data_IF_924931519538
#
_entry.id   IF_924931519538
#
_cell.length_a   1.000
_cell.length_b   1.000
_cell.length_c   1.000
_cell.angle_alpha   90.00
_cell.angle_beta   90.00
_cell.angle_gamma   90.00
#
_symmetry.space_group_name_H-M   'P 1'
#
loop_
_entity.id
_entity.type
_entity.pdbx_description
1 polymer ?
#
# COMPACT_ATOMS: atom_id res chain seq x y z
N UNK A 1 14.98 2.33 -11.80
CA UNK A 1 13.19 2.26 -11.39
C UNK A 1 13.34 0.97 -10.61
N UNK A 2 11.86 0.96 -10.08
CA UNK A 2 11.52 -0.26 -8.88
C UNK A 2 10.18 -0.91 -9.62
N UNK A 3 9.37 -1.66 -9.11
CA UNK A 3 8.09 -2.50 -10.02
C UNK A 3 7.84 -3.11 -8.66
N UNK A 4 6.31 -3.07 -8.18
CA UNK A 4 5.20 -3.60 -7.41
C UNK A 4 4.14 -3.36 -7.49
N UNK A 5 3.68 -4.09 -6.38
CA UNK A 5 2.10 -3.75 -6.21
C UNK A 5 2.21 -2.51 -5.08
N UNK A 6 3.17 -1.91 -4.28
CA UNK A 6 3.49 -1.08 -2.96
C UNK A 6 1.81 -0.87 -1.94
N UNK A 7 1.29 -1.82 -1.76
CA UNK A 7 0.24 -2.43 -1.16
C UNK A 7 0.43 -1.70 0.59
N UNK A 8 0.38 -0.55 1.09
CA UNK A 8 0.55 0.06 2.23
C UNK A 8 1.71 0.83 2.33
N UNK A 9 2.42 0.49 1.24
CA UNK A 9 3.88 1.80 1.07
C UNK A 9 4.67 1.92 2.71
N UNK A 10 4.91 0.38 3.22
CA UNK A 10 5.57 -0.21 4.36
C UNK A 10 7.37 0.51 3.94
N UNK A 11 7.55 -0.01 5.48
CA UNK A 11 8.98 0.70 5.73
C UNK A 11 9.98 -0.06 4.65
N UNK A 12 9.80 -1.41 4.20
CA UNK A 12 10.44 -2.02 2.73
C UNK A 12 10.54 -1.45 1.85
N UNK A 13 8.77 -1.30 1.29
CA UNK A 13 8.66 -0.46 0.08
C UNK A 13 9.96 0.52 0.08
N UNK A 14 9.51 1.68 1.19
CA UNK A 14 10.43 2.85 1.08
C UNK A 14 11.75 3.10 1.13
N UNK A 15 12.30 1.97 1.81
CA UNK A 15 14.24 1.46 1.44
C UNK A 15 14.23 1.15 0.52
N UNK A 16 13.53 0.24 -0.69
CA UNK A 16 14.28 -0.08 -1.84
C UNK A 16 13.86 1.03 -3.15
N UNK A 17 12.79 1.99 -2.64
CA UNK A 17 12.34 3.86 -3.21
C UNK A 17 13.83 4.48 -2.76
N UNK A 18 14.27 4.79 -1.95
CA UNK A 18 15.47 4.83 -1.18
C UNK A 18 16.60 4.65 -2.40
N UNK A 19 17.28 3.62 -2.11
CA UNK A 19 17.64 2.90 -3.02
C UNK A 19 17.33 2.79 -4.61
N UNK A 20 16.49 3.16 -5.24
CA UNK A 20 16.28 3.58 -6.94
C UNK A 20 17.00 5.12 -6.74
N UNK A 21 16.03 5.82 -5.76
CA UNK A 21 16.55 7.33 -5.95
C UNK A 21 18.23 7.91 -5.69
N UNK A 22 18.68 6.99 -4.95
CA UNK A 22 20.42 7.53 -4.59
C UNK A 22 21.31 7.21 -6.15
N UNK A 23 20.91 5.55 -6.43
CA UNK A 23 21.28 5.44 -7.69
C UNK A 23 20.95 6.27 -8.83
N UNK A 24 19.67 7.01 -8.88
CA UNK A 24 19.51 7.69 -10.09
C UNK A 24 20.28 8.65 -10.05
N UNK A 25 20.02 9.39 -8.79
CA UNK A 25 21.06 10.70 -8.01
C UNK A 25 22.11 10.33 -8.89
N UNK A 26 22.97 9.52 -8.11
CA UNK A 26 24.22 8.99 -8.93
C UNK A 26 25.08 9.46 -10.52
N UNK A 27 24.01 8.74 -10.87
CA UNK A 27 23.68 8.18 -12.05
C UNK A 27 23.56 9.51 -13.29
N UNK A 28 22.89 10.50 -12.87
CA UNK A 28 21.85 11.57 -13.38
C UNK A 28 21.31 11.26 -13.70
N UNK A 29 19.88 10.28 -13.56
CA UNK A 29 18.34 9.67 -14.07
C UNK A 29 18.22 10.06 -13.45
N UNK A 30 16.60 10.04 -14.14
CA UNK A 30 15.61 10.28 -13.06
C UNK A 30 15.00 8.61 -12.15
N UNK A 31 14.47 8.74 -11.23
CA UNK A 31 14.07 7.96 -10.39
C UNK A 31 12.63 7.54 -10.69
N UNK A 32 12.34 6.36 -10.76
CA UNK A 32 10.77 5.64 -10.57
C UNK A 32 10.38 4.61 -10.21
N UNK A 33 9.30 4.76 -10.03
CA UNK A 33 8.22 3.93 -9.31
C UNK A 33 7.04 3.52 -10.34
N UNK A 34 7.21 1.96 -10.68
CA UNK A 34 6.12 1.38 -11.35
C UNK A 34 4.95 0.23 -10.61
N UNK A 35 4.37 0.65 -10.27
CA UNK A 35 3.31 -0.04 -9.82
C UNK A 35 1.39 0.11 -10.23
N UNK A 36 0.57 -0.81 -9.96
CA UNK A 36 -0.85 -0.89 -10.92
C UNK A 36 -1.98 -0.34 -10.02
N UNK A 37 -2.44 -0.40 -10.98
CA UNK A 37 -3.94 0.71 -10.53
C UNK A 37 -4.84 -0.43 -9.20
N UNK A 38 -4.73 -1.33 -9.75
CA UNK A 38 -5.19 -2.23 -8.80
C UNK A 38 -4.05 -3.36 -8.02
N UNK A 39 -4.35 -3.95 -7.19
CA UNK A 39 -3.81 -5.54 -6.59
C UNK A 39 -3.79 -6.42 -7.60
N UNK A 40 -2.97 -6.91 -8.41
CA UNK A 40 -2.74 -8.26 -9.41
C UNK A 40 -3.71 -9.37 -9.16
N UNK A 41 -3.75 -9.70 -7.94
CA UNK A 41 -4.65 -11.02 -7.09
C UNK A 41 -5.77 -10.33 -7.09
N UNK A 42 -6.44 -9.38 -7.35
CA UNK A 42 -8.08 -9.54 -7.74
C UNK A 42 -8.36 -9.99 -9.15
N UNK A 43 -7.28 -9.66 -10.14
CA UNK A 43 -7.49 -10.26 -11.16
C UNK A 43 -7.06 -11.70 -11.44
N UNK A 44 -6.15 -12.13 -10.97
CA UNK A 44 -5.49 -13.27 -11.00
C UNK A 44 -6.56 -14.40 -10.58
N UNK A 45 -7.03 -13.89 -9.08
CA UNK A 45 -7.35 -15.08 -7.93
C UNK A 45 -8.12 -14.15 -7.13
N UNK A 46 -9.93 -13.81 -8.17
CA UNK A 46 -10.57 -12.51 -7.15
C UNK A 46 -11.23 -13.00 -5.76
N UNK A 47 -11.30 -14.57 -5.42
CA UNK A 47 -12.03 -15.51 -4.98
C UNK A 47 -10.86 -14.94 -3.37
N UNK A 48 -9.62 -15.50 -3.83
CA UNK A 48 -8.53 -15.43 -2.91
C UNK A 48 -7.84 -13.98 -2.75
N UNK A 49 -8.13 -12.97 -3.29
CA UNK A 49 -7.41 -11.80 -3.40
C UNK A 49 -7.24 -11.47 -1.59
N UNK A 50 -5.70 -10.98 -1.44
CA UNK A 50 -6.19 -10.08 0.47
C UNK A 50 -6.58 -9.06 -0.09
N UNK A 51 -7.09 -8.37 1.14
CA UNK A 51 -8.12 -7.43 1.30
C UNK A 51 -7.25 -6.00 1.33
N UNK A 52 -7.46 -5.16 1.24
CA UNK A 52 -6.53 -3.70 0.69
C UNK A 52 -5.68 -3.10 1.61
N UNK A 53 -4.42 -2.71 1.82
CA UNK A 53 -3.82 -2.01 2.74
C UNK A 53 -4.45 -0.33 2.47
N UNK A 54 -4.11 0.02 1.32
CA UNK A 54 -4.34 1.32 1.16
C UNK A 54 -4.96 1.21 -0.24
N UNK A 55 -6.23 2.29 0.00
CA UNK A 55 -6.67 2.78 -1.78
C UNK A 55 -5.29 3.22 -2.58
N UNK A 56 -6.06 3.20 -4.10
CA UNK A 56 -5.16 3.69 -5.37
C UNK A 56 -4.60 4.79 -4.78
N UNK A 57 -5.32 5.77 -4.77
CA UNK A 57 -5.37 7.12 -4.62
C UNK A 57 -4.18 7.68 -3.09
N UNK A 58 -4.21 7.15 -2.01
CA UNK A 58 -3.21 6.92 -1.04
C UNK A 58 -2.21 6.15 -1.13
N UNK A 59 -2.13 5.58 -1.48
CA UNK A 59 -1.23 4.75 -2.54
C UNK A 59 -0.23 5.60 -3.45
N UNK A 60 -1.05 6.18 -3.77
CA UNK A 60 -0.06 7.14 -4.76
C UNK A 60 0.93 8.05 -3.86
N UNK A 61 -0.19 8.62 -3.42
CA UNK A 61 0.04 10.03 -2.07
C UNK A 61 1.42 9.67 -1.34
N UNK A 62 1.11 8.67 -0.88
CA UNK A 62 2.15 7.28 -0.33
C UNK A 62 3.76 7.31 -1.47
N UNK A 63 3.18 7.20 -2.42
CA UNK A 63 4.47 7.21 -2.96
C UNK A 63 5.11 8.16 -3.69
N UNK A 64 4.57 9.07 -4.03
CA UNK A 64 4.73 10.53 -4.35
C UNK A 64 5.52 11.19 -2.70
N UNK A 65 5.18 11.03 -1.53
CA UNK A 65 5.47 11.33 -0.58
C UNK A 65 7.39 11.01 -0.52
N UNK A 66 7.56 9.89 -1.01
CA UNK A 66 9.23 9.07 -0.87
C UNK A 66 9.81 10.25 -1.59
N UNK A 67 9.35 11.29 -2.36
CA UNK A 67 10.63 12.33 -3.57
C UNK A 67 10.82 11.57 -4.09
N UNK A 68 10.32 10.49 -5.05
CA UNK A 68 10.65 9.59 -6.55
C UNK A 68 9.93 10.94 -6.95
N UNK A 69 10.87 10.61 -8.33
CA UNK A 69 10.80 11.31 -9.55
C UNK A 69 9.29 11.56 -10.14
N UNK A 70 8.73 9.95 -10.39
CA UNK A 70 7.57 9.41 -11.31
C UNK A 70 7.31 8.31 -10.76
N UNK A 71 5.86 8.34 -11.22
CA UNK A 71 5.13 7.21 -10.66
C UNK A 71 4.45 6.74 -12.00
N UNK A 72 5.09 5.33 -12.85
CA UNK A 72 3.88 4.86 -13.81
C UNK A 72 2.97 4.13 -12.93
N UNK A 73 1.75 4.40 -13.36
CA UNK A 73 0.57 3.45 -13.06
C UNK A 73 0.15 2.58 -14.23
N UNK A 74 0.52 1.30 -14.28
CA UNK A 74 0.03 0.07 -15.47
C UNK A 74 -1.43 -0.19 -14.78
N UNK A 75 -2.49 -0.43 -15.77
CA UNK A 75 -3.67 -0.86 -15.73
C UNK A 75 -3.44 -2.58 -15.81
N UNK A 76 -3.88 -3.05 -14.45
CA UNK A 76 -3.81 -4.47 -14.70
C UNK A 76 -5.08 -5.03 -15.04
N UNK A 77 -5.43 -5.08 -16.17
CA UNK A 77 -6.03 -6.36 -16.46
C UNK A 77 -6.16 -7.55 -16.66
N UNK A 78 -7.05 -8.68 -17.26
CA UNK A 78 -7.06 -9.53 -17.69
C UNK A 78 -5.97 -9.68 -18.86
N UNK A 79 -5.76 -9.10 -19.88
CA UNK A 79 -5.02 -9.24 -20.75
C UNK A 79 -3.83 -8.73 -20.07
N UNK A 80 -3.19 -7.97 -19.60
CA UNK A 80 -1.86 -7.53 -18.81
C UNK A 80 -1.79 -9.24 -17.91
N UNK A 81 -2.48 -9.84 -17.16
CA UNK A 81 -2.24 -10.91 -16.52
C UNK A 81 -2.03 -11.82 -16.82
N UNK A 82 -2.57 -12.10 -18.04
CA UNK A 82 -2.05 -12.99 -19.22
C UNK A 82 -0.25 -12.97 -19.74
N UNK A 83 0.00 -11.76 -19.71
CA UNK A 83 1.41 -11.58 -20.66
C UNK A 83 2.75 -12.03 -20.14
N UNK A 84 3.04 -12.57 -20.87
CA UNK A 84 4.97 -13.26 -20.33
C UNK A 84 5.85 -12.81 -19.83
N UNK A 85 6.50 -12.62 -19.00
CA UNK A 85 7.46 -11.67 -18.62
C UNK A 85 8.27 -11.18 -19.06
N UNK A 86 8.85 -11.92 -20.55
CA UNK A 86 9.39 -11.15 -21.74
C UNK A 86 8.79 -10.27 -22.32
N UNK A 87 7.59 -10.20 -22.29
CA UNK A 87 6.99 -9.61 -23.46
C UNK A 87 6.51 -8.15 -22.51
N UNK A 88 6.43 -8.27 -20.97
CA UNK A 88 6.47 -7.01 -20.00
C UNK A 88 7.46 -6.53 -19.94
N UNK A 89 8.72 -7.05 -20.08
CA UNK A 89 10.38 -6.43 -20.14
C UNK A 89 10.20 -5.46 -21.23
N UNK A 90 10.26 -6.02 -22.58
CA UNK A 90 10.23 -5.79 -23.67
C UNK A 90 9.38 -4.50 -23.49
N UNK A 91 7.93 -4.57 -23.65
CA UNK A 91 7.31 -3.68 -23.76
C UNK A 91 7.20 -2.39 -22.90
N UNK A 92 7.13 -3.14 -21.59
CA UNK A 92 7.09 -1.78 -20.39
C UNK A 92 8.59 -1.26 -20.04
N UNK A 93 9.53 -2.08 -19.78
CA UNK A 93 10.77 -1.72 -19.01
C UNK A 93 11.94 -1.14 -20.41
N UNK A 94 12.17 -1.79 -21.01
CA UNK A 94 12.65 -1.07 -22.44
C UNK A 94 11.84 -0.40 -23.44
N UNK A 95 11.17 -0.64 -24.09
CA UNK A 95 10.26 0.10 -25.27
C UNK A 95 9.82 1.46 -24.76
N UNK A 96 9.00 1.73 -23.33
CA UNK A 96 8.40 2.42 -22.70
C UNK A 96 8.97 3.50 -22.01
N UNK A 97 9.79 2.58 -20.71
CA UNK A 97 10.60 3.48 -19.93
C UNK A 97 12.12 3.83 -19.93
N UNK A 98 12.72 2.97 -20.98
CA UNK A 98 13.85 2.72 -21.71
C UNK A 98 14.79 3.15 -20.30
N UNK A 99 14.47 1.64 -19.45
CA UNK A 99 15.07 1.43 -17.79
C UNK A 99 16.70 1.20 -18.41
N UNK A 100 17.35 1.79 -17.51
CA UNK A 100 18.91 1.40 -17.14
C UNK A 100 19.42 0.91 -16.25
N UNK A 101 18.49 0.77 -15.07
CA UNK A 101 18.65 -0.06 -14.04
C UNK A 101 17.46 -0.44 -12.98
N UNK A 102 17.16 -1.41 -13.39
CA UNK A 102 15.78 -2.07 -12.53
C UNK A 102 16.25 -2.35 -10.70
N UNK A 103 15.84 -2.09 -10.02
CA UNK A 103 15.90 -2.42 -8.49
C UNK A 103 14.97 -3.23 -7.95
N UNK A 104 14.77 -4.37 -7.48
CA UNK A 104 13.93 -5.13 -7.49
C UNK A 104 14.22 -6.18 -6.35
N UNK A 105 13.58 -6.56 -5.00
CA UNK A 105 13.30 -7.76 -4.18
C UNK A 105 14.27 -9.41 -4.47
N UNK A 106 15.09 -9.70 -3.65
CA UNK A 106 15.33 -10.92 -5.15
C UNK A 106 14.25 -11.84 -4.93
N UNK A 107 13.28 -12.04 -3.78
CA UNK A 107 12.34 -12.58 -3.83
C UNK A 107 11.03 -11.99 -5.06
N UNK A 108 11.25 -11.19 -5.92
CA UNK A 108 10.43 -10.67 -6.93
C UNK A 108 10.56 -11.52 -8.49
N UNK A 109 8.69 -11.67 -8.34
CA UNK A 109 8.14 -12.79 -9.45
C UNK A 109 7.07 -11.47 -10.17
N UNK A 110 7.04 -11.68 -11.12
CA UNK A 110 6.32 -10.80 -12.08
C UNK A 110 5.55 -12.14 -13.06
N UNK A 111 5.22 -11.32 -14.38
CA UNK A 111 4.59 -11.81 -15.59
C UNK A 111 3.20 -12.89 -15.05
N UNK A 112 3.31 -13.63 -16.37
CA UNK A 112 2.25 -15.14 -16.51
C UNK A 112 2.40 -15.84 -15.69
N UNK A 113 1.80 -16.72 -14.61
CA UNK A 113 1.80 -17.33 -13.19
C UNK A 113 2.99 -17.00 -12.81
N UNK A 114 3.47 -16.20 -12.48
CA UNK A 114 5.13 -15.60 -11.91
C UNK A 114 5.96 -16.09 -12.42
N UNK A 115 6.19 -16.31 -14.10
CA UNK A 115 6.97 -16.87 -14.46
C UNK A 115 8.20 -16.03 -14.35
N UNK A 116 8.35 -15.01 -14.84
CA UNK A 116 9.60 -13.61 -14.29
C UNK A 116 10.06 -13.89 -12.90
N UNK A 117 11.32 -13.05 -13.21
CA UNK A 117 12.13 -13.60 -11.42
C UNK A 117 13.30 -12.87 -11.99
N UNK A 118 14.23 -12.53 -10.85
CA UNK A 118 14.97 -11.74 -11.06
C UNK A 118 16.59 -12.06 -11.89
N UNK A 119 16.30 -13.74 -11.92
CA UNK A 119 17.23 -14.60 -12.83
C UNK A 119 17.09 -13.68 -14.37
N UNK A 120 15.55 -14.08 -14.78
CA UNK A 120 15.25 -13.51 -15.95
C UNK A 120 15.78 -12.17 -16.30
N UNK A 121 15.44 -11.41 -15.08
CA UNK A 121 15.78 -10.32 -14.89
C UNK A 121 17.09 -9.54 -15.69
N UNK A 122 17.86 -10.26 -15.09
CA UNK A 122 19.43 -10.30 -15.38
C UNK A 122 19.81 -10.56 -16.65
N UNK A 123 19.46 -12.07 -16.77
CA UNK A 123 19.67 -12.38 -18.34
C UNK A 123 19.56 -11.21 -19.63
N UNK A 124 17.91 -10.73 -19.33
CA UNK A 124 17.69 -9.92 -20.61
C UNK A 124 18.19 -8.84 -20.30
N UNK A 125 18.96 -8.33 -19.15
CA UNK A 125 19.24 -6.79 -19.32
C UNK A 125 20.65 -6.81 -19.85
N UNK A 126 21.25 -8.30 -19.91
CA UNK A 126 22.64 -8.38 -20.11
C UNK A 126 22.36 -8.08 -22.25
N UNK A 127 21.72 -8.62 -22.82
CA UNK A 127 20.99 -9.04 -23.96
C UNK A 127 20.56 -7.30 -24.16
N UNK A 128 19.47 -6.35 -23.39
CA UNK A 128 18.42 -5.52 -23.94
C UNK A 128 19.13 -3.91 -23.67
N UNK A 129 20.51 -4.07 -22.34
CA UNK A 129 21.18 -3.25 -22.18
C UNK A 129 20.85 -2.35 -20.79
N UNK A 130 20.33 -2.72 -20.16
CA UNK A 130 20.01 -2.79 -18.78
C UNK A 130 20.65 -3.33 -17.51
N UNK A 131 20.97 -3.00 -16.21
CA UNK A 131 21.24 -3.10 -15.38
C UNK A 131 20.11 -3.90 -14.01
N UNK A 132 20.55 -4.96 -13.52
CA UNK A 132 19.70 -5.31 -12.22
C UNK A 132 19.97 -5.47 -10.68
N UNK A 133 20.29 -4.81 -9.80
CA UNK A 133 19.83 -5.00 -8.20
C UNK A 133 19.47 -5.10 -7.87
N UNK A 134 19.81 -6.43 -7.44
CA UNK A 134 18.63 -7.13 -6.20
C UNK A 134 19.24 -6.47 -4.84
N UNK A 135 17.85 -6.13 -4.30
CA UNK A 135 17.72 -5.64 -3.04
C UNK A 135 17.54 -6.78 -1.89
N UNK A 136 17.96 -6.44 -0.80
CA UNK A 136 17.98 -7.57 0.36
C UNK A 136 16.34 -7.49 1.19
N UNK A 137 15.78 -8.02 1.37
CA UNK A 137 14.37 -8.25 2.71
C UNK A 137 14.77 -7.68 3.48
N UNK A 138 14.06 -6.73 3.80
CA UNK A 138 14.31 -5.51 5.12
C UNK A 138 13.59 -6.81 6.44
N UNK A 139 14.25 -6.85 7.12
CA UNK A 139 13.72 -7.74 8.85
C UNK A 139 13.51 -6.85 9.22
N UNK A 140 12.18 -7.07 9.96
CA UNK A 140 12.14 -6.48 11.36
C UNK A 140 12.00 -7.60 12.80
N UNK A 141 13.46 -7.23 13.87
CA UNK A 141 13.27 -7.67 14.56
C UNK A 141 12.48 -7.25 15.96
N UNK A 142 11.55 -8.25 16.25
CA UNK A 142 10.61 -8.36 16.90
C UNK A 142 10.90 -7.56 18.47
N UNK A 143 10.50 -6.54 18.98
CA UNK A 143 10.98 -6.12 20.31
C UNK A 143 10.75 -6.93 21.82
N UNK A 144 11.82 -7.49 21.99
CA UNK A 144 12.09 -8.50 23.34
C UNK A 144 12.91 -9.86 22.74
N UNK A 145 13.26 -10.40 24.27
CA UNK A 145 14.38 -11.46 23.84
C UNK A 145 13.89 -12.65 23.29
N UNK A 146 13.79 -12.94 22.13
CA UNK A 146 13.79 -14.85 21.81
C UNK A 146 13.21 -14.61 20.38
N UNK A 147 12.24 -13.65 19.52
CA UNK A 147 11.60 -13.54 18.57
C UNK A 147 12.91 -13.44 17.31
N UNK A 148 12.59 -14.55 16.38
CA UNK A 148 13.24 -14.43 15.36
C UNK A 148 12.54 -13.37 14.34
N UNK A 149 13.82 -12.82 13.62
CA UNK A 149 13.58 -11.94 12.84
C UNK A 149 12.63 -12.36 11.67
N UNK A 150 11.43 -11.17 11.50
CA UNK A 150 10.67 -11.96 10.51
C UNK A 150 10.95 -10.51 8.76
N UNK A 151 10.28 -11.07 7.85
CA UNK A 151 10.67 -10.24 6.52
C UNK A 151 9.53 -9.11 6.82
N UNK A 152 9.77 -7.78 6.83
CA UNK A 152 8.49 -6.74 6.27
C UNK A 152 7.98 -6.89 4.90
N UNK A 153 6.30 -7.57 5.29
CA UNK A 153 5.67 -7.65 4.40
C UNK A 153 3.81 -6.94 4.36
N UNK A 154 3.64 -6.55 3.02
CA UNK A 154 2.39 -6.48 3.25
C UNK A 154 1.32 -7.49 3.82
N UNK A 155 1.90 -8.65 3.28
CA UNK A 155 1.09 -10.04 4.14
C UNK A 155 1.50 -9.92 6.31
N UNK A 156 2.15 -9.64 6.31
CA UNK A 156 2.22 -9.46 7.68
C UNK A 156 1.40 -8.46 8.46
N UNK A 157 1.80 -7.43 7.56
CA UNK A 157 1.26 -6.10 8.00
C UNK A 157 -0.40 -6.37 8.33
N UNK A 158 -0.98 -7.33 7.09
CA UNK A 158 -2.45 -7.34 7.24
C UNK A 158 -2.66 -8.40 8.20
N UNK A 159 -2.04 -9.46 8.43
CA UNK A 159 -1.65 -10.68 9.79
C UNK A 159 -2.23 -9.20 10.81
N UNK A 160 -1.38 -8.36 11.34
CA UNK A 160 -1.13 -7.42 12.51
C UNK A 160 -2.81 -6.48 12.58
N UNK A 161 -3.10 -5.87 11.49
CA UNK A 161 -4.38 -5.67 11.41
C UNK A 161 -5.51 -6.10 12.02
N UNK A 162 -5.51 -7.55 11.34
CA UNK A 162 -6.67 -8.59 11.14
C UNK A 162 -6.51 -9.32 13.01
N UNK A 163 -5.73 -8.95 13.53
CA UNK A 163 -5.95 -9.85 15.24
C UNK A 163 -5.50 -8.49 15.65
N UNK A 164 -5.93 -7.21 15.36
CA UNK A 164 -5.78 -5.89 16.10
C UNK A 164 -4.79 -5.52 16.70
N UNK A 165 -3.57 -5.61 16.42
CA UNK A 165 -2.02 -5.46 16.47
C UNK A 165 -1.73 -4.13 16.20
N UNK A 166 -2.10 -2.74 15.96
CA UNK A 166 -2.40 -1.76 15.01
C UNK A 166 -0.69 -1.33 15.45
N UNK A 167 -0.28 -1.53 17.02
CA UNK A 167 1.19 -1.17 17.04
C UNK A 167 1.97 -1.62 16.05
N UNK A 168 2.33 -3.10 16.19
CA UNK A 168 2.98 -3.57 15.44
C UNK A 168 2.43 -3.31 13.93
N UNK A 169 1.48 -3.83 13.08
CA UNK A 169 0.98 -2.83 11.84
C UNK A 169 1.76 -1.79 11.49
N UNK A 170 1.46 -0.28 12.45
CA UNK A 170 2.23 0.55 12.51
C UNK A 170 3.64 0.82 12.43
N UNK A 171 4.61 -0.12 13.12
CA UNK A 171 5.87 0.21 13.15
C UNK A 171 6.26 -0.53 11.79
N UNK A 172 5.68 -1.63 11.24
CA UNK A 172 5.88 -2.29 10.12
C UNK A 172 5.62 -0.90 8.68
N UNK A 173 4.49 -0.41 8.80
CA UNK A 173 3.98 0.73 8.11
C UNK A 173 4.73 2.05 8.14
N UNK A 174 5.56 1.85 9.16
CA UNK A 174 6.13 3.47 9.40
C UNK A 174 5.32 5.24 9.26
N UNK A 175 3.84 4.02 9.81
CA UNK A 175 3.17 5.35 10.12
C UNK A 175 1.71 4.36 10.86
N UNK A 176 0.83 5.12 11.59
CA UNK A 176 -0.45 4.43 12.00
C UNK A 176 -1.67 3.80 10.56
N UNK A 177 -2.34 3.12 10.92
CA UNK A 177 -3.14 2.66 9.62
C UNK A 177 -4.20 3.71 9.32
N UNK A 178 -4.41 3.88 8.69
CA UNK A 178 -5.33 4.94 7.65
C UNK A 178 -6.10 4.01 7.08
N UNK A 179 -7.71 4.38 7.09
CA UNK A 179 -8.59 4.32 5.92
C UNK A 179 -9.35 5.37 5.04
N UNK A 180 -9.54 5.35 4.16
CA UNK A 180 -10.21 6.28 3.58
C UNK A 180 -12.00 5.59 3.23
N UNK A 181 -13.06 6.68 3.16
CA UNK A 181 -13.88 6.08 2.82
C UNK A 181 -15.21 7.33 2.74
N UNK A 182 -16.47 7.25 2.89
CA UNK A 182 -16.85 8.83 2.49
C UNK A 182 -18.11 8.70 4.14
N UNK A 183 -18.15 10.07 4.93
CA UNK A 183 -18.69 10.13 5.64
C UNK A 183 -20.10 10.64 5.05
N UNK A 184 -21.28 9.27 6.11
CA UNK A 184 -22.50 9.16 5.74
C UNK A 184 -23.72 9.42 6.74
N UNK A 185 -24.51 10.12 6.83
CA UNK A 185 -25.32 10.48 8.09
C UNK A 185 -25.34 11.54 8.97
N UNK A 186 -26.33 11.80 9.55
CA UNK A 186 -25.93 13.10 10.36
C UNK A 186 -26.88 12.13 11.68
N UNK A 187 -25.88 11.74 12.63
CA UNK A 187 -26.40 11.52 14.05
C UNK A 187 -26.72 12.96 15.13
N UNK A 188 -27.61 13.15 16.11
CA UNK A 188 -27.40 14.13 16.79
C UNK A 188 -26.42 13.26 18.07
N UNK A 189 -25.59 14.69 18.19
CA UNK A 189 -24.44 14.43 19.20
C UNK A 189 -22.64 14.05 18.64
N UNK A 190 -22.55 14.33 17.35
CA UNK A 190 -21.33 13.98 16.99
C UNK A 190 -21.00 12.88 16.58
N UNK A 191 -22.14 12.25 16.07
CA UNK A 191 -21.22 10.91 15.25
C UNK A 191 -21.77 11.07 13.83
N UNK A 192 -21.13 10.02 13.72
CA UNK A 192 -20.95 9.97 11.83
C UNK A 192 -20.38 8.58 11.67
N UNK A 193 -21.17 7.89 9.93
CA UNK A 193 -20.95 6.84 9.60
C UNK A 193 -19.60 6.86 8.62
N UNK A 194 -18.43 6.18 8.95
CA UNK A 194 -18.14 6.23 7.49
C UNK A 194 -17.82 4.79 6.72
N UNK A 195 -18.20 5.02 5.47
CA UNK A 195 -18.21 3.98 4.91
C UNK A 195 -16.85 3.98 3.75
N UNK A 196 -16.01 2.84 4.36
CA UNK A 196 -15.04 2.31 3.57
C UNK A 196 -15.05 1.43 2.54
N UNK A 197 -14.61 1.28 1.61
CA UNK A 197 -15.23 0.43 0.54
C UNK A 197 -14.64 -1.10 0.90
N UNK A 198 -15.17 -2.09 0.22
CA UNK A 198 -15.19 -3.31 1.25
C UNK A 198 -14.31 -4.02 1.05
N UNK A 199 -13.41 -3.53 -0.42
CA UNK A 199 -11.89 -4.36 -0.61
C UNK A 199 -10.50 -3.72 0.55
N UNK A 200 -10.70 -2.96 1.21
CA UNK A 200 -10.04 -2.18 2.18
C UNK A 200 -10.33 -2.97 3.30
N UNK A 201 -9.07 -2.93 3.84
CA UNK A 201 -8.65 -4.05 5.60
C UNK A 201 -8.87 -2.98 6.50
N UNK A 202 -9.91 -3.28 7.21
CA UNK A 202 -10.45 -3.13 8.62
C UNK A 202 -9.59 -3.65 9.71
N UNK A 203 -9.45 -2.72 11.43
CA UNK A 203 -9.59 -4.16 12.15
C UNK A 203 -10.60 -4.63 12.72
N UNK A 204 -10.47 -5.68 13.54
CA UNK A 204 -11.60 -6.69 14.45
C UNK A 204 -12.38 -5.13 14.85
N UNK A 205 -13.91 -6.18 14.79
CA UNK A 205 -14.94 -5.28 15.76
C UNK A 205 -14.27 -5.05 17.40
N UNK A 206 -14.27 -3.52 17.47
CA UNK A 206 -14.11 -3.38 18.86
C UNK A 206 -14.31 -1.93 18.79
N UNK A 207 -13.35 -0.92 20.22
CA UNK A 207 -13.49 -0.05 19.57
C UNK A 207 -11.88 1.08 19.93
N UNK A 208 -11.22 2.05 19.20
CA UNK A 208 -10.35 2.62 18.84
C UNK A 208 -10.58 3.79 18.89
N UNK A 209 -9.38 4.15 19.90
CA UNK A 209 -8.92 5.65 19.71
C UNK A 209 -8.57 5.84 17.98
N UNK A 210 -8.94 7.49 17.69
CA UNK A 210 -8.61 7.88 16.30
C UNK A 210 -8.54 9.24 16.01
N UNK A 211 -8.36 9.66 14.90
CA UNK A 211 -8.67 10.75 14.28
C UNK A 211 -9.11 10.61 12.83
N UNK A 212 -10.25 11.82 12.86
CA UNK A 212 -10.64 12.06 11.48
C UNK A 212 -10.41 12.76 10.80
N UNK A 213 -9.94 13.22 9.32
CA UNK A 213 -9.51 14.04 8.96
C UNK A 213 -10.78 13.94 7.16
N UNK A 214 -10.68 15.38 6.85
CA UNK A 214 -11.32 15.65 5.47
C UNK A 214 -10.09 15.85 4.83
N UNK A 215 -10.83 15.31 3.52
CA UNK A 215 -9.37 15.05 2.34
C UNK A 215 -9.79 16.70 1.36
N UNK A 216 -10.87 17.22 2.00
CA UNK A 216 -11.03 18.58 1.39
C UNK A 216 -10.40 19.52 1.79
N UNK A 217 -10.35 19.30 3.25
CA UNK A 217 -9.98 20.33 4.13
C UNK A 217 -8.94 19.84 4.93
N UNK A 218 -7.53 20.58 4.30
CA UNK A 218 -6.18 20.24 4.62
C UNK A 218 -5.85 20.61 5.97
N UNK A 219 -5.32 19.70 6.78
CA UNK A 219 -5.21 20.21 8.27
C UNK A 219 -6.31 19.80 9.62
N UNK A 220 -7.18 19.81 9.03
CA UNK A 220 -8.69 19.37 10.16
C UNK A 220 -8.30 18.30 10.68
N UNK A 221 -8.01 17.87 11.51
CA UNK A 221 -8.29 16.61 12.16
C UNK A 221 -8.62 16.66 13.49
N UNK A 222 -9.64 15.81 13.92
CA UNK A 222 -10.41 15.45 14.75
C UNK A 222 -10.21 14.55 15.45
N UNK A 223 -10.04 14.36 17.10
CA UNK A 223 -9.55 13.22 18.08
C UNK A 223 -11.14 13.03 17.92
N UNK A 224 -11.35 11.13 17.72
CA UNK A 224 -12.54 10.52 17.40
C UNK A 224 -12.07 9.03 18.46
N UNK A 225 -13.30 8.65 18.77
CA UNK A 225 -13.17 6.83 18.75
C UNK A 225 -14.06 6.59 17.26
N UNK A 226 -13.32 5.43 17.13
CA UNK A 226 -14.11 4.46 16.16
C UNK A 226 -14.46 3.65 16.54
N UNK A 227 -15.66 3.15 16.17
CA UNK A 227 -16.35 1.82 16.14
C UNK A 227 -16.45 0.75 15.12
N UNK A 228 -16.16 -0.48 15.39
CA UNK A 228 -16.46 -1.23 14.39
C UNK A 228 -17.68 -2.54 14.88
N UNK A 229 -18.39 -3.38 14.46
CA UNK A 229 -19.37 -3.77 14.74
C UNK A 229 -18.97 -5.21 14.37
N UNK A 230 -19.42 -6.38 14.40
CA UNK A 230 -19.62 -7.77 14.47
C UNK A 230 -20.42 -7.57 13.14
N UNK A 231 -21.66 -6.80 13.67
CA UNK A 231 -22.49 -6.73 12.30
C UNK A 231 -23.05 -5.51 11.58
N UNK A 232 -22.17 -5.12 10.87
CA UNK A 232 -22.20 -3.55 10.58
C UNK A 232 -23.73 -3.33 9.79
N UNK A 233 -24.26 -1.73 9.86
CA UNK A 233 -25.21 -1.98 9.23
C UNK A 233 -24.69 -2.05 7.48
N UNK A 234 -24.03 -1.59 7.06
CA UNK A 234 -23.56 -2.03 5.40
C UNK A 234 -21.97 -2.43 5.90
N UNK A 235 -21.47 -3.77 5.10
CA UNK A 235 -20.28 -4.09 5.40
C UNK A 235 -19.29 -2.53 4.84
N UNK A 236 -17.79 -2.83 5.54
CA UNK A 236 -17.16 -1.72 5.83
C UNK A 236 -17.85 -0.70 6.66
N UNK A 237 -18.79 -0.20 6.94
CA UNK A 237 -19.25 0.86 7.58
C UNK A 237 -18.83 1.28 8.87
N UNK A 238 -17.95 2.38 9.56
CA UNK A 238 -17.40 2.27 11.10
C UNK A 238 -18.49 3.68 11.51
N UNK A 239 -18.73 3.38 12.29
CA UNK A 239 -19.08 4.45 13.27
C UNK A 239 -18.18 5.28 13.91
N UNK A 240 -18.00 6.57 14.05
CA UNK A 240 -16.87 7.40 14.28
C UNK A 240 -17.89 8.63 15.57
N UNK A 241 -17.13 8.36 16.69
CA UNK A 241 -17.75 10.00 18.01
C UNK A 241 -16.95 10.69 18.19
N UNK A 242 -17.38 12.20 18.08
CA UNK A 242 -16.35 13.30 18.00
C UNK A 242 -16.91 14.19 18.50
N UNK A 243 -16.44 15.16 19.03
CA UNK A 243 -16.93 16.74 19.56
C UNK A 243 -17.41 17.42 18.56
N UNK A 244 -17.17 17.40 17.13
CA UNK A 244 -17.03 18.14 15.44
C UNK A 244 -17.08 17.86 14.68
N UNK A 245 -17.86 16.64 14.44
CA UNK A 245 -17.73 15.85 13.34
C UNK A 245 -19.50 16.28 12.46
N UNK A 246 -20.00 17.40 13.21
CA UNK A 246 -21.35 17.57 12.04
C UNK A 246 -20.73 18.10 11.13
N UNK A 247 -21.65 18.46 10.30
CA UNK A 247 -21.47 18.71 8.38
C UNK A 247 -20.56 18.28 7.87
N UNK A 248 -20.11 16.45 8.02
CA UNK A 248 -19.17 15.89 7.25
C UNK A 248 -19.84 15.07 6.17
N UNK A 249 -21.52 15.13 6.09
CA UNK A 249 -21.98 14.01 5.43
C UNK A 249 -21.68 14.44 4.12
N UNK A 250 -21.67 13.50 2.99
CA UNK A 250 -20.79 13.43 1.87
C UNK A 250 -19.22 13.89 1.18
N UNK A 251 -18.90 13.81 2.14
CA UNK A 251 -17.39 14.16 2.34
C UNK A 251 -16.38 12.74 2.57
N UNK A 252 -15.22 12.97 1.63
CA UNK A 252 -14.25 11.98 1.43
C UNK A 252 -13.46 12.09 2.70
N UNK A 253 -13.53 11.32 3.72
CA UNK A 253 -12.60 11.49 4.69
C UNK A 253 -11.78 10.45 4.95
N UNK A 254 -10.71 10.62 5.96
CA UNK A 254 -9.73 9.94 6.23
C UNK A 254 -9.43 9.50 7.87
N UNK A 255 -9.71 8.27 8.05
CA UNK A 255 -9.56 7.79 9.49
C UNK A 255 -8.79 6.78 10.18
N UNK A 256 -7.88 7.63 10.59
CA UNK A 256 -6.64 7.13 11.26
C UNK A 256 -6.84 6.44 12.81
N UNK A 257 -6.53 5.36 13.07
CA UNK A 257 -6.43 4.51 14.38
C UNK A 257 -5.06 4.74 14.90
N UNK A 258 -5.23 5.40 15.59
CA UNK A 258 -4.60 5.38 16.99
C UNK A 258 -3.70 4.30 17.55
N UNK A 259 -2.81 4.44 18.00
CA UNK A 259 -2.49 3.16 19.20
C UNK A 259 -3.59 3.13 19.98
N UNK A 260 -3.71 1.77 21.04
CA UNK A 260 -4.39 1.61 22.11
C UNK A 260 -3.29 2.46 23.02
N UNK A 261 -3.62 2.90 24.41
CA UNK A 261 -2.98 3.56 25.21
C UNK A 261 -2.56 2.34 25.95
#
# INVERSE_FOLDING_TARGET
MTIGAYDGVHIGHRLVIERVRSLATEEGLRSVVVTFDRHPASIVRPDSAPPLLTDLAQKLELLASTGIDDIEVIQFDEERSTESAEDFITSVLVSQLRVATVVVGRDFHFGKARGGNVALLEEMGAELGYRVVPFDLVMDEPAGAGGAAEVVSSTRIRRHIASGELAAAERLLGRPHEVRGVAVGHAAGGTVTVEVPPEILLPPPGRYAGRLGSLQRVQEWQVCEARLEDEPPRAGSVTVTGESLAGRSGETVRLVFDRPD
#
